data_IF_723019005227
#
_entry.id   IF_723019005227
#
_cell.length_a   1.000
_cell.length_b   1.000
_cell.length_c   1.000
_cell.angle_alpha   90.00
_cell.angle_beta   90.00
_cell.angle_gamma   90.00
#
_symmetry.space_group_name_H-M   'P 1'
#
loop_
_entity.id
_entity.type
_entity.pdbx_description
1 polymer ?
#
# COMPACT_ATOMS: atom_id res chain seq x y z
N UNK A 1 -4.15 28.06 14.86
CA UNK A 1 -2.90 28.55 15.34
C UNK A 1 -1.42 27.61 14.96
N UNK A 2 -0.92 27.97 13.64
CA UNK A 2 0.40 27.71 14.00
C UNK A 2 0.81 28.55 13.06
N UNK A 3 2.02 29.32 13.62
CA UNK A 3 2.66 30.71 13.69
C UNK A 3 4.11 29.64 13.02
N UNK A 4 4.31 29.36 11.84
CA UNK A 4 5.75 29.60 11.57
C UNK A 4 6.65 30.78 11.80
N UNK A 5 7.91 30.53 12.20
CA UNK A 5 8.55 31.77 12.78
C UNK A 5 9.50 31.56 11.39
N UNK A 6 9.30 32.68 10.86
CA UNK A 6 10.66 32.54 9.93
C UNK A 6 12.00 32.19 10.52
N UNK A 7 13.05 31.91 10.56
CA UNK A 7 14.69 32.16 10.64
C UNK A 7 15.20 33.35 10.08
N UNK A 8 15.13 34.44 10.94
CA UNK A 8 15.92 35.94 10.04
C UNK A 8 17.31 35.71 10.26
N UNK A 9 17.69 35.16 8.94
CA UNK A 9 19.10 35.08 8.83
C UNK A 9 19.55 36.27 7.85
N UNK A 10 19.70 37.36 8.75
CA UNK A 10 19.91 38.66 8.26
C UNK A 10 21.52 38.76 7.83
N UNK A 11 21.70 38.35 6.63
CA UNK A 11 23.32 38.83 5.81
C UNK A 11 22.77 39.53 4.36
N UNK A 12 23.69 39.95 4.26
CA UNK A 12 24.08 41.16 2.97
C UNK A 12 23.74 40.32 1.98
N UNK A 13 23.34 38.87 1.44
CA UNK A 13 23.28 38.46 0.56
C UNK A 13 21.71 38.06 0.52
N UNK A 14 20.71 38.86 1.44
CA UNK A 14 19.28 38.09 0.99
C UNK A 14 18.99 39.89 0.87
N UNK A 15 19.35 40.98 0.18
CA UNK A 15 18.45 42.18 0.16
C UNK A 15 18.09 42.27 -1.08
N UNK A 16 18.33 41.29 -2.00
CA UNK A 16 17.94 41.15 -3.41
C UNK A 16 16.81 40.14 -3.97
N UNK A 17 16.12 39.73 -2.90
CA UNK A 17 15.04 38.66 -3.03
C UNK A 17 13.79 39.66 -2.93
N UNK A 18 13.16 40.51 -3.64
CA UNK A 18 12.11 40.63 -4.46
C UNK A 18 11.54 39.58 -5.32
N UNK A 19 11.25 37.99 -4.04
CA UNK A 19 10.39 37.54 -4.82
C UNK A 19 8.99 37.72 -4.93
N UNK A 20 8.35 37.88 -6.15
CA UNK A 20 7.37 38.04 -6.72
C UNK A 20 6.42 36.74 -5.99
N UNK A 21 5.27 37.05 -4.76
CA UNK A 21 5.02 35.84 -4.21
C UNK A 21 3.99 35.58 -5.81
N UNK A 22 4.23 34.60 -6.40
CA UNK A 22 3.89 34.54 -7.84
C UNK A 22 2.34 33.38 -6.75
N UNK A 23 0.99 33.65 -7.25
CA UNK A 23 -0.39 33.21 -6.95
C UNK A 23 0.53 31.78 -7.54
N UNK A 24 0.90 30.78 -6.54
CA UNK A 24 0.65 29.90 -7.60
C UNK A 24 -0.22 28.92 -7.03
N UNK A 25 -1.38 28.96 -7.47
CA UNK A 25 -2.43 28.08 -7.47
C UNK A 25 -2.25 26.82 -7.49
N UNK A 26 -1.91 26.05 -6.02
CA UNK A 26 -1.40 24.94 -5.50
C UNK A 26 -2.78 24.15 -5.92
N UNK A 27 -2.70 22.88 -7.08
CA UNK A 27 -4.01 22.41 -7.92
C UNK A 27 -4.75 22.39 -6.68
N UNK A 28 -6.18 21.98 -6.55
CA UNK A 28 -6.80 21.41 -5.91
C UNK A 28 -6.57 20.08 -5.92
N UNK A 29 -6.18 19.62 -4.00
CA UNK A 29 -5.80 18.06 -4.63
C UNK A 29 -7.55 17.51 -4.94
N UNK A 30 -7.57 16.59 -5.32
CA UNK A 30 -8.39 15.38 -5.23
C UNK A 30 -9.01 15.56 -4.31
N UNK A 31 -9.80 14.79 -3.61
CA UNK A 31 -9.95 13.88 -2.18
C UNK A 31 -9.64 12.87 -1.49
N UNK A 32 -9.38 12.38 -2.91
CA UNK A 32 -8.30 11.05 -2.84
C UNK A 32 -6.59 11.40 -2.11
N UNK A 33 -6.23 12.12 -2.92
CA UNK A 33 -4.85 12.79 -2.54
C UNK A 33 -4.88 13.29 -1.41
N UNK A 34 -5.61 14.08 -0.91
CA UNK A 34 -5.91 14.18 0.96
C UNK A 34 -5.90 13.35 1.20
N UNK A 35 -6.76 11.95 0.82
CA UNK A 35 -6.94 10.31 1.87
C UNK A 35 -5.87 9.72 1.71
N UNK A 36 -5.14 9.96 0.65
CA UNK A 36 -3.41 9.22 -0.02
C UNK A 36 -2.23 9.15 1.33
N UNK A 37 -2.42 10.68 1.18
CA UNK A 37 -1.27 11.59 2.00
C UNK A 37 -2.02 11.51 3.42
N UNK A 38 -2.89 12.21 4.15
CA UNK A 38 -3.18 11.23 4.93
C UNK A 38 -2.68 9.60 5.59
N UNK A 39 -3.04 8.98 4.86
CA UNK A 39 -2.77 7.93 5.10
C UNK A 39 -1.31 7.30 5.11
N UNK A 40 -0.36 8.21 4.36
CA UNK A 40 0.80 8.07 4.11
C UNK A 40 1.56 8.49 5.74
N UNK A 41 0.67 9.73 6.00
CA UNK A 41 1.05 10.39 7.22
C UNK A 41 0.56 9.98 8.80
N UNK A 42 -0.92 9.03 8.68
CA UNK A 42 -0.96 8.75 9.87
C UNK A 42 -1.54 7.48 9.95
N UNK A 43 -1.70 6.67 8.84
CA UNK A 43 -2.24 5.36 8.68
C UNK A 43 -3.79 5.16 9.08
N UNK A 44 -4.38 6.45 8.73
CA UNK A 44 -5.81 6.37 8.60
C UNK A 44 -6.28 7.57 7.65
N UNK A 45 -7.05 6.81 6.87
CA UNK A 45 -7.71 7.70 5.47
C UNK A 45 -8.68 8.56 6.57
N UNK A 46 -8.87 9.94 5.84
CA UNK A 46 -10.39 10.36 6.59
C UNK A 46 -11.29 10.02 5.23
N UNK A 47 -11.10 9.39 4.45
CA UNK A 47 -12.50 8.54 3.25
C UNK A 47 -12.28 7.29 3.24
N UNK A 48 -13.03 7.32 2.13
CA UNK A 48 -13.03 5.18 2.26
C UNK A 48 -12.10 4.98 1.81
N UNK A 49 -11.06 3.09 2.16
CA UNK A 49 -10.06 2.66 2.22
C UNK A 49 -9.69 2.68 0.83
N UNK A 50 -8.20 2.97 0.52
CA UNK A 50 -7.99 3.03 -1.14
C UNK A 50 -8.28 1.35 -1.60
N UNK A 51 -8.86 0.54 -1.30
CA UNK A 51 -8.97 -0.47 -1.99
C UNK A 51 -10.18 -1.22 -2.28
N UNK A 52 -11.35 -0.32 -1.67
CA UNK A 52 -12.71 0.05 -2.18
C UNK A 52 -12.59 0.19 -3.50
N UNK A 53 -11.99 1.47 -4.28
CA UNK A 53 -11.77 1.98 -5.69
C UNK A 53 -11.76 0.70 -6.59
N UNK A 54 -11.28 -0.47 -5.91
CA UNK A 54 -10.66 -1.38 -6.94
C UNK A 54 -11.81 -2.62 -6.79
N UNK A 55 -12.82 -2.63 -5.25
CA UNK A 55 -13.47 -3.30 -5.57
C UNK A 55 -14.31 -4.32 -6.61
N UNK A 56 -15.08 -3.67 -7.36
CA UNK A 56 -15.53 -3.89 -8.48
C UNK A 56 -14.42 -5.02 -9.57
N UNK A 57 -13.61 -4.22 -9.80
CA UNK A 57 -12.67 -4.82 -10.45
C UNK A 57 -11.66 -6.38 -9.82
N UNK A 58 -11.56 -6.12 -8.76
CA UNK A 58 -11.08 -7.47 -7.84
C UNK A 58 -12.22 -8.27 -8.01
N UNK A 59 -13.10 -7.82 -7.95
CA UNK A 59 -14.79 -9.45 -7.77
C UNK A 59 -14.77 -9.94 -9.17
N UNK A 60 -14.11 -8.96 -10.55
CA UNK A 60 -14.41 -9.81 -11.63
C UNK A 60 -13.67 -10.88 -11.49
N UNK A 61 -12.12 -10.68 -10.68
CA UNK A 61 -10.95 -11.36 -11.05
C UNK A 61 -10.76 -12.60 -9.78
N UNK A 62 -12.18 -12.83 -9.40
CA UNK A 62 -12.58 -13.34 -7.95
C UNK A 62 -11.52 -13.62 -7.01
N UNK A 63 -11.13 -12.29 -6.79
CA UNK A 63 -10.40 -11.49 -5.53
C UNK A 63 -11.51 -11.84 -4.46
N UNK A 64 -11.46 -12.53 -3.26
CA UNK A 64 -11.94 -12.66 -1.67
C UNK A 64 -11.03 -11.74 -1.21
N UNK A 65 -12.35 -10.72 -0.04
CA UNK A 65 -11.65 -9.94 0.34
C UNK A 65 -11.29 -10.37 1.79
N UNK A 66 -10.58 -10.04 2.66
CA UNK A 66 -9.31 -10.21 4.07
C UNK A 66 -10.89 -10.61 4.96
N UNK A 67 -12.32 -10.43 5.23
CA UNK A 67 -13.25 -10.91 5.85
C UNK A 67 -13.33 -11.87 5.09
N UNK A 68 -13.85 -12.54 3.81
CA UNK A 68 -14.21 -13.79 3.43
C UNK A 68 -13.50 -14.64 3.75
N UNK A 69 -12.36 -14.97 3.90
CA UNK A 69 -11.26 -15.74 4.22
C UNK A 69 -11.78 -16.70 5.29
N UNK A 70 -12.00 -16.24 6.51
CA UNK A 70 -12.58 -17.12 7.44
C UNK A 70 -13.88 -18.18 7.39
N UNK A 71 -14.63 -17.65 6.17
CA UNK A 71 -15.55 -18.77 5.76
C UNK A 71 -14.81 -19.68 4.76
N UNK A 72 -13.67 -19.70 4.35
CA UNK A 72 -13.38 -20.52 2.98
C UNK A 72 -13.00 -21.81 4.29
N UNK A 73 -13.10 -23.04 3.13
CA UNK A 73 -11.81 -24.11 3.57
C UNK A 73 -10.62 -24.46 3.54
N UNK A 74 -10.00 -24.82 4.39
CA UNK A 74 -8.26 -24.51 4.10
C UNK A 74 -8.01 -25.57 3.07
N UNK A 75 -6.85 -25.12 2.54
CA UNK A 75 -6.35 -26.12 1.55
C UNK A 75 -6.94 -25.45 -0.05
N UNK A 76 -7.70 -24.32 0.18
CA UNK A 76 -8.57 -24.05 -1.11
C UNK A 76 -7.18 -22.98 -1.85
N UNK A 77 -7.26 -22.78 -3.00
CA UNK A 77 -6.58 -21.66 -4.15
C UNK A 77 -7.18 -20.58 -4.09
N UNK A 78 -6.79 -19.20 -3.40
CA UNK A 78 -7.52 -18.11 -3.44
C UNK A 78 -6.72 -16.95 -3.83
N UNK A 79 -7.12 -15.80 -4.20
CA UNK A 79 -6.94 -14.92 -4.64
C UNK A 79 -7.20 -13.55 -3.99
N UNK A 80 -6.64 -13.15 -2.57
CA UNK A 80 -6.74 -11.76 -2.21
C UNK A 80 -5.86 -10.44 -2.78
N UNK A 81 -6.23 -9.58 -2.47
CA UNK A 81 -5.68 -8.27 -3.07
C UNK A 81 -5.68 -7.11 -1.54
N UNK A 82 -4.80 -6.39 -1.66
CA UNK A 82 -4.42 -5.32 -0.30
C UNK A 82 -3.52 -4.64 -0.30
N UNK A 83 -3.35 -3.09 0.16
CA UNK A 83 -2.16 -2.53 0.99
C UNK A 83 -1.32 -3.41 1.56
N UNK A 84 -0.08 -2.86 1.14
CA UNK A 84 1.14 -3.69 2.32
C UNK A 84 1.38 -3.15 3.59
N UNK A 85 0.95 -3.46 4.16
CA UNK A 85 1.00 -2.65 5.72
C UNK A 85 2.38 -3.24 6.35
N UNK A 86 2.78 -4.63 6.66
CA UNK A 86 3.47 -4.65 7.02
C UNK A 86 4.63 -6.05 6.38
N UNK A 87 5.97 -5.94 6.50
CA UNK A 87 6.69 -7.12 5.90
C UNK A 87 7.16 -7.61 6.73
N UNK A 88 7.72 -8.70 7.10
CA UNK A 88 8.68 -9.36 8.40
C UNK A 88 9.29 -10.17 7.51
N UNK A 89 10.78 -10.37 7.52
CA UNK A 89 11.56 -11.73 7.64
C UNK A 89 12.53 -11.93 8.66
N UNK A 90 11.94 -12.44 10.11
CA UNK A 90 12.64 -12.77 11.38
C UNK A 90 13.78 -13.56 11.06
N UNK A 91 14.82 -13.42 11.35
CA UNK A 91 16.58 -14.81 11.46
C UNK A 91 15.84 -15.47 11.65
N UNK A 92 14.91 -16.26 12.49
CA UNK A 92 14.73 -17.60 13.09
C UNK A 92 13.78 -17.69 12.32
N UNK A 93 13.39 -17.40 11.40
CA UNK A 93 12.23 -18.06 10.41
C UNK A 93 12.72 -18.81 9.19
N UNK A 94 13.73 -19.21 8.98
CA UNK A 94 14.52 -20.15 8.08
C UNK A 94 14.15 -19.36 6.83
N UNK A 95 14.41 -17.88 6.72
CA UNK A 95 13.78 -17.09 5.43
C UNK A 95 12.61 -17.16 5.03
N UNK A 96 11.56 -17.32 5.85
CA UNK A 96 10.21 -16.97 5.40
C UNK A 96 9.79 -15.99 5.48
N UNK A 97 9.75 -15.01 4.97
CA UNK A 97 9.18 -13.98 4.87
C UNK A 97 7.38 -13.83 5.01
N UNK A 98 6.69 -12.84 5.99
CA UNK A 98 5.06 -12.79 6.41
C UNK A 98 4.77 -11.08 5.34
N UNK A 99 3.97 -11.46 5.25
CA UNK A 99 3.29 -9.97 4.85
C UNK A 99 1.71 -9.64 5.15
N UNK A 100 1.58 -8.34 5.80
CA UNK A 100 0.28 -8.56 6.09
C UNK A 100 -0.59 -7.23 5.12
N UNK A 101 -1.63 -7.35 4.38
CA UNK A 101 -2.22 -7.04 3.58
C UNK A 101 -3.46 -5.90 4.48
N UNK A 102 -4.16 -5.22 3.77
CA UNK A 102 -5.11 -4.53 4.30
C UNK A 102 -6.01 -4.06 3.03
N UNK A 103 -7.21 -4.53 3.25
CA UNK A 103 -8.44 -4.36 2.45
C UNK A 103 -9.27 -3.68 3.41
N UNK A 104 -10.66 -3.13 2.49
CA UNK A 104 -11.33 -2.16 3.02
C UNK A 104 -12.21 -3.00 4.49
N UNK A 105 -11.94 -4.19 3.99
CA UNK A 105 -12.68 -5.53 5.11
C UNK A 105 -12.08 -5.92 6.86
N UNK A 106 -10.93 -5.49 6.02
CA UNK A 106 -9.88 -5.61 7.33
C UNK A 106 -8.11 -6.16 6.84
N UNK A 107 -7.70 -7.16 7.75
CA UNK A 107 -6.14 -7.67 7.54
C UNK A 107 -6.53 -9.17 7.23
N UNK A 108 -5.50 -8.96 6.04
CA UNK A 108 -5.00 -10.78 5.71
C UNK A 108 -4.13 -11.00 5.61
N UNK A 109 -3.18 -12.28 6.07
CA UNK A 109 -2.34 -12.46 6.50
C UNK A 109 -1.57 -13.04 5.34
N UNK A 110 -0.09 -12.80 4.25
CA UNK A 110 0.57 -13.90 3.74
C UNK A 110 1.70 -14.46 3.95
N UNK A 111 2.31 -15.52 3.87
CA UNK A 111 3.70 -16.41 4.46
C UNK A 111 3.86 -16.47 2.63
N UNK A 112 5.44 -16.16 2.78
CA UNK A 112 5.99 -16.29 0.99
C UNK A 112 7.18 -17.46 1.54
N UNK A 113 7.44 -18.24 0.76
CA UNK A 113 8.54 -19.16 1.22
C UNK A 113 9.94 -18.67 0.50
N UNK A 114 10.63 -19.54 1.13
CA UNK A 114 12.39 -18.37 0.67
C UNK A 114 12.52 -18.82 -0.95
N UNK A 115 11.67 -19.87 -1.69
CA UNK A 115 12.13 -19.79 -3.14
C UNK A 115 10.84 -18.94 -3.93
N UNK A 116 10.07 -18.72 -3.44
CA UNK A 116 8.85 -17.87 -3.99
C UNK A 116 9.35 -16.35 -3.55
N UNK A 117 9.77 -16.24 -2.63
CA UNK A 117 10.48 -14.77 -2.15
C UNK A 117 11.60 -14.08 -3.26
N UNK A 118 12.60 -15.35 -3.29
CA UNK A 118 13.50 -14.89 -4.58
C UNK A 118 13.04 -14.48 -5.92
N UNK A 119 12.68 -14.80 -6.32
CA UNK A 119 11.52 -15.08 -7.57
C UNK A 119 10.76 -14.24 -7.62
N UNK A 120 10.49 -13.32 -6.73
CA UNK A 120 9.64 -12.34 -6.57
C UNK A 120 10.09 -10.74 -6.23
N UNK A 121 11.82 -11.18 -5.59
CA UNK A 121 11.95 -9.98 -4.38
C UNK A 121 11.81 -8.53 -5.20
N UNK A 122 12.12 -8.05 -5.79
CA UNK A 122 11.79 -6.81 -6.45
C UNK A 122 10.40 -6.36 -6.16
N UNK A 123 9.19 -7.12 -6.43
CA UNK A 123 8.04 -6.81 -6.73
C UNK A 123 7.56 -7.13 -5.13
N UNK A 124 8.15 -7.75 -4.11
CA UNK A 124 7.48 -7.87 -3.07
C UNK A 124 8.46 -6.84 -2.09
N UNK A 125 9.41 -5.80 -2.73
CA UNK A 125 9.85 -5.41 -1.52
C UNK A 125 9.51 -3.32 -2.33
N UNK A 126 9.34 -3.59 -3.38
CA UNK A 126 8.72 -2.04 -3.50
C UNK A 126 6.94 -1.76 -3.80
N UNK A 127 6.12 -2.98 -4.47
CA UNK A 127 4.88 -2.75 -4.18
C UNK A 127 4.43 -2.21 -2.71
N UNK A 128 3.38 -0.91 -2.93
CA UNK A 128 2.50 -0.90 -1.80
C UNK A 128 1.28 -1.44 -1.86
N UNK A 129 0.97 -2.23 -2.93
CA UNK A 129 -0.58 -3.11 -2.89
C UNK A 129 -0.43 -4.29 -3.69
N UNK A 130 -0.60 -5.07 -3.54
CA UNK A 130 -0.36 -6.62 -4.01
C UNK A 130 -1.31 -7.65 -4.35
N UNK A 131 -1.54 -7.80 -5.32
CA UNK A 131 -2.95 -9.31 -5.88
C UNK A 131 -1.71 -10.21 -5.11
N UNK A 132 -2.37 -11.07 -4.71
CA UNK A 132 -1.42 -12.50 -3.91
C UNK A 132 -2.44 -13.64 -4.26
N UNK A 133 -2.14 -14.36 -4.82
CA UNK A 133 -2.70 -15.51 -5.31
C UNK A 133 -2.03 -17.14 -4.19
N UNK A 134 -2.87 -18.24 -3.56
CA UNK A 134 -2.12 -19.18 -3.28
C UNK A 134 -3.35 -19.73 -2.62
N UNK A 135 -2.89 -20.98 -1.52
CA UNK A 135 -3.35 -21.94 -1.04
C UNK A 135 -3.97 -21.14 0.51
N UNK A 136 -5.08 -21.52 0.85
CA UNK A 136 -5.29 -20.91 2.46
C UNK A 136 -4.41 -21.60 3.23
N UNK A 137 -4.30 -21.80 3.96
CA UNK A 137 -3.72 -22.15 5.54
C UNK A 137 -4.33 -21.94 6.72
N UNK A 138 -4.53 -22.98 7.20
CA UNK A 138 -5.14 -22.71 8.66
C UNK A 138 -4.37 -23.04 9.47
N UNK A 139 -3.69 -22.59 10.53
CA UNK A 139 -2.85 -23.18 11.73
C UNK A 139 -2.98 -22.45 12.94
N UNK A 140 -3.82 -23.56 14.05
CA UNK A 140 -3.98 -23.08 15.48
C UNK A 140 -4.85 -21.85 15.63
N UNK A 141 -6.05 -21.75 14.48
CA UNK A 141 -7.02 -21.17 14.23
C UNK A 141 -6.54 -19.25 13.96
N UNK A 142 -5.70 -19.80 13.74
CA UNK A 142 -5.03 -18.42 12.12
C UNK A 142 -5.16 -18.53 11.13
N UNK A 143 -6.04 -17.92 9.85
CA UNK A 143 -6.38 -18.18 8.70
C UNK A 143 -5.27 -17.07 8.10
N UNK A 144 -4.76 -17.79 7.24
CA UNK A 144 -3.31 -17.02 6.01
C UNK A 144 -3.93 -17.86 4.97
N UNK A 145 -2.97 -17.10 3.92
CA UNK A 145 -2.78 -17.39 2.63
C UNK A 145 -1.25 -17.99 2.31
N UNK A 146 -0.64 -19.29 2.02
CA UNK A 146 0.45 -19.16 1.51
C UNK A 146 1.08 -18.39 0.35
N UNK A 147 1.43 -17.15 -0.09
CA UNK A 147 1.11 -16.91 -1.51
C UNK A 147 2.39 -17.71 -2.38
N UNK A 148 1.71 -17.54 -3.84
CA UNK A 148 2.18 -18.45 -4.75
C UNK A 148 2.96 -17.25 -6.07
N UNK A 149 1.90 -16.51 -6.07
CA UNK A 149 1.95 -16.02 -7.76
C UNK A 149 1.41 -14.52 -6.92
N UNK A 150 2.28 -13.55 -7.41
CA UNK A 150 2.05 -11.65 -6.98
C UNK A 150 2.06 -10.81 -8.18
N UNK A 151 1.15 -10.24 -7.84
CA UNK A 151 1.08 -9.05 -9.25
C UNK A 151 0.94 -7.42 -8.13
N UNK A 152 1.60 -6.80 -8.47
CA UNK A 152 1.34 -5.41 -8.26
C UNK A 152 0.48 -4.16 -8.54
N UNK A 153 -0.37 -4.03 -7.61
CA UNK A 153 -1.33 -3.02 -7.93
C UNK A 153 -0.89 -1.51 -7.91
N UNK A 154 0.24 -1.25 -7.58
CA UNK A 154 0.60 0.12 -7.35
C UNK A 154 -0.27 1.27 -8.22
N UNK A 155 0.43 0.56 -9.84
CA UNK A 155 -0.71 1.14 -11.17
C UNK A 155 -2.38 1.34 -10.73
N UNK A 156 -2.95 0.69 -9.88
CA UNK A 156 -4.38 0.75 -10.11
C UNK A 156 -4.47 1.76 -8.90
N UNK A 157 -3.68 1.92 -8.41
CA UNK A 157 -4.54 2.44 -6.85
C UNK A 157 -4.26 4.00 -7.70
N UNK A 158 -5.31 4.62 -6.86
CA UNK A 158 -5.87 6.19 -7.60
C UNK A 158 -4.22 7.11 -6.93
N UNK A 159 -4.05 7.93 -7.31
CA UNK A 159 -2.79 8.71 -7.32
C UNK A 159 -0.89 8.12 -6.93
N UNK A 160 -1.62 7.27 -7.49
CA UNK A 160 -0.02 6.15 -8.27
C UNK A 160 -0.01 7.28 -9.37
N UNK A 161 1.14 8.31 -9.55
CA UNK A 161 1.50 9.15 -10.27
C UNK A 161 2.29 8.56 -11.70
N UNK A 162 0.48 8.65 -12.68
CA UNK A 162 0.93 8.03 -13.45
C UNK A 162 2.71 8.65 -14.14
N UNK A 163 3.35 7.65 -14.22
CA UNK A 163 4.89 8.08 -14.81
C UNK A 163 4.86 9.30 -15.76
N UNK A 164 5.02 10.60 -15.22
CA UNK A 164 4.99 11.76 -16.19
C UNK A 164 5.96 11.05 -17.21
N UNK A 165 5.99 10.93 -17.93
CA UNK A 165 7.13 10.04 -19.02
C UNK A 165 7.68 11.86 -19.93
N UNK A 166 8.74 12.05 -19.49
CA UNK A 166 9.43 13.05 -19.62
C UNK A 166 10.47 12.91 -20.99
N UNK A 167 9.74 13.02 -21.85
CA UNK A 167 10.27 13.34 -23.65
C UNK A 167 11.13 14.96 -23.60
#
# INVERSE_FOLDING_TARGET
MWQASALSGTGPLFERLDSPVEDCPLPELHPFEVTAADYELVGISCGPHPMSYLRGWLERRSVVTSSALGRLSGGRWVRIAGMVIVRQRPSTAKGMTFLTLEDETGLANVVVTPPVWERNRSLLVSSRALLVAGRLERRDGVVGVRGEVFEALDHRLPGSAASRDFH
#
